data_IF_399585006555
#
_entry.id   IF_399585006555
#
_cell.length_a   1.000
_cell.length_b   1.000
_cell.length_c   1.000
_cell.angle_alpha   90.00
_cell.angle_beta   90.00
_cell.angle_gamma   90.00
#
_symmetry.space_group_name_H-M   'P 1'
#
loop_
_entity.id
_entity.type
_entity.pdbx_description
1 polymer ?
#
# COMPACT_ATOMS: atom_id res chain seq x y z
N UNK A 1 -61.23 -14.92 33.38
CA UNK A 1 -60.28 -14.68 32.34
C UNK A 1 -58.81 -14.11 32.64
N UNK A 2 -58.52 -14.71 31.63
CA UNK A 2 -56.51 -15.05 31.54
C UNK A 2 -56.25 -13.73 30.29
N UNK A 3 -55.59 -13.09 30.36
CA UNK A 3 -54.96 -11.78 29.67
C UNK A 3 -53.79 -12.33 28.99
N UNK A 4 -53.68 -12.77 27.97
CA UNK A 4 -52.55 -12.73 27.60
C UNK A 4 -51.78 -11.84 26.47
N UNK A 5 -50.92 -11.43 27.49
CA UNK A 5 -49.88 -10.24 27.11
C UNK A 5 -48.64 -11.13 25.36
N UNK A 6 -48.90 -10.53 24.76
CA UNK A 6 -47.68 -11.00 23.64
C UNK A 6 -46.43 -10.14 23.57
N UNK A 7 -45.12 -10.60 24.21
CA UNK A 7 -43.94 -10.14 24.60
C UNK A 7 -43.45 -9.86 22.94
N UNK A 8 -43.70 -9.03 22.40
CA UNK A 8 -42.65 -8.21 20.86
C UNK A 8 -41.36 -8.56 21.29
N UNK A 9 -40.53 -9.71 21.56
CA UNK A 9 -39.00 -9.63 21.30
C UNK A 9 -38.68 -9.10 20.08
N UNK A 10 -38.26 -7.58 19.92
CA UNK A 10 -37.73 -6.90 18.99
C UNK A 10 -36.15 -7.35 19.11
N UNK A 11 -36.13 -8.29 17.79
CA UNK A 11 -34.35 -8.41 17.99
C UNK A 11 -33.44 -7.64 17.27
N UNK A 12 -32.84 -6.63 18.19
CA UNK A 12 -31.85 -6.36 17.72
C UNK A 12 -30.75 -6.94 16.97
N UNK A 13 -31.26 -6.77 15.65
CA UNK A 13 -29.83 -6.87 14.40
C UNK A 13 -28.97 -6.10 14.22
N UNK A 14 -27.57 -5.89 15.03
CA UNK A 14 -26.67 -5.05 14.98
C UNK A 14 -25.70 -5.59 13.35
N UNK A 15 -26.42 -4.46 12.66
CA UNK A 15 -25.44 -3.97 11.25
C UNK A 15 -23.80 -4.01 11.98
N UNK A 16 -23.26 -4.82 11.81
CA UNK A 16 -21.97 -4.72 11.91
C UNK A 16 -21.60 -4.00 10.17
N UNK A 17 -20.95 -2.55 10.84
CA UNK A 17 -20.34 -2.17 9.29
C UNK A 17 -19.13 -2.90 9.66
N UNK A 18 -18.38 -3.63 8.22
CA UNK A 18 -17.40 -4.25 8.08
C UNK A 18 -16.69 -3.38 7.70
N UNK A 19 -15.76 -2.33 8.45
CA UNK A 19 -14.76 -1.89 7.95
C UNK A 19 -13.37 -2.32 7.91
N UNK A 20 -13.30 -2.07 6.94
CA UNK A 20 -11.69 -2.64 6.48
C UNK A 20 -10.56 -2.48 7.38
N UNK A 21 -9.87 -3.33 8.04
CA UNK A 21 -8.58 -3.29 8.79
C UNK A 21 -7.28 -3.07 7.97
N UNK A 22 -6.83 -1.67 8.30
CA UNK A 22 -5.55 -2.07 7.79
C UNK A 22 -4.59 -1.47 8.61
N UNK A 23 -3.49 -2.60 9.34
CA UNK A 23 -3.34 -3.79 8.88
C UNK A 23 -4.06 -4.84 9.42
N UNK A 24 -4.53 -5.82 8.19
CA UNK A 24 -5.53 -6.79 8.25
C UNK A 24 -4.58 -7.78 9.14
N UNK A 25 -5.29 -8.65 9.86
CA UNK A 25 -5.27 -9.76 10.50
C UNK A 25 -3.97 -10.72 10.01
N UNK A 26 -4.19 -10.58 8.86
CA UNK A 26 -3.29 -11.44 7.58
C UNK A 26 -2.81 -10.90 7.27
N UNK A 27 -1.32 -10.62 7.71
CA UNK A 27 0.11 -9.46 7.19
C UNK A 27 0.69 -10.30 5.58
N UNK A 28 0.17 -11.42 5.13
CA UNK A 28 0.61 -11.62 3.06
C UNK A 28 -0.52 -10.49 2.55
N UNK A 29 -1.75 -9.98 2.88
CA UNK A 29 -2.49 -9.32 2.01
C UNK A 29 -1.80 -8.11 2.00
N UNK A 30 -1.08 -7.06 2.99
CA UNK A 30 -0.40 -6.30 3.13
C UNK A 30 0.41 -6.33 1.40
N UNK A 31 0.42 -4.92 1.17
CA UNK A 31 1.26 -4.78 -0.15
C UNK A 31 2.49 -3.93 0.38
N UNK A 32 3.65 -4.56 0.39
CA UNK A 32 4.77 -3.95 0.69
C UNK A 32 5.52 -3.12 -0.77
N UNK A 33 5.15 -1.75 -0.09
CA UNK A 33 5.81 -1.04 -0.54
C UNK A 33 7.12 -0.82 -1.34
N UNK A 34 7.51 -0.54 -2.46
CA UNK A 34 8.63 -0.20 -2.52
C UNK A 34 8.88 0.64 -3.47
N UNK A 35 9.78 1.74 -2.82
CA UNK A 35 9.97 3.17 -3.23
C UNK A 35 11.05 3.28 -4.51
N UNK A 36 10.37 3.95 -5.69
CA UNK A 36 11.66 3.97 -7.21
C UNK A 36 12.21 5.39 -6.56
N UNK A 37 13.40 5.18 -6.81
CA UNK A 37 14.40 7.14 -6.81
C UNK A 37 13.53 7.66 -7.56
N UNK A 38 13.33 9.05 -7.82
CA UNK A 38 12.48 9.56 -9.19
C UNK A 38 13.64 9.87 -9.86
N UNK A 39 14.62 9.65 -10.29
CA UNK A 39 15.73 9.55 -10.87
C UNK A 39 15.23 8.43 -11.83
N UNK A 40 14.53 7.52 -11.89
CA UNK A 40 14.61 5.96 -12.21
C UNK A 40 12.95 6.10 -12.65
N UNK A 41 12.32 7.13 -12.61
CA UNK A 41 10.98 6.81 -12.95
C UNK A 41 10.65 6.62 -14.51
N UNK A 42 10.02 5.61 -15.02
CA UNK A 42 9.54 5.51 -16.17
C UNK A 42 8.54 6.59 -16.62
N UNK A 43 9.02 7.32 -17.39
CA UNK A 43 8.45 8.64 -17.84
C UNK A 43 7.24 8.31 -19.31
N UNK A 44 7.32 7.06 -19.28
CA UNK A 44 6.49 6.36 -20.47
C UNK A 44 5.04 6.11 -20.35
N UNK A 45 3.86 6.77 -21.01
CA UNK A 45 2.77 6.08 -20.96
C UNK A 45 2.03 4.84 -20.66
N UNK A 46 1.82 4.03 -19.75
CA UNK A 46 1.16 3.23 -19.36
C UNK A 46 -0.24 3.07 -19.23
N UNK A 47 -1.03 2.13 -19.59
CA UNK A 47 -2.42 2.00 -19.26
C UNK A 47 -2.33 0.95 -17.74
N UNK A 48 -3.47 1.53 -17.05
CA UNK A 48 -3.74 0.77 -15.71
C UNK A 48 -3.63 -0.65 -15.44
N UNK A 49 -3.98 -1.38 -16.49
CA UNK A 49 -4.30 -2.63 -17.07
C UNK A 49 -2.58 -3.44 -17.45
N UNK A 50 -1.72 -2.63 -17.81
CA UNK A 50 -0.31 -2.89 -18.59
C UNK A 50 0.26 -3.66 -17.21
N UNK A 51 0.24 -5.01 -17.20
CA UNK A 51 1.29 -5.62 -16.28
C UNK A 51 2.91 -5.36 -16.01
N UNK A 52 3.37 -5.07 -14.64
CA UNK A 52 4.80 -4.46 -14.74
C UNK A 52 5.23 -3.50 -15.00
N UNK A 53 4.48 -2.08 -15.23
CA UNK A 53 4.95 -1.24 -15.54
C UNK A 53 4.70 -0.07 -14.18
N UNK A 54 5.49 0.93 -14.05
CA UNK A 54 5.42 2.09 -12.77
C UNK A 54 5.62 3.22 -13.88
N UNK A 55 4.45 3.64 -14.42
CA UNK A 55 4.64 5.14 -14.61
C UNK A 55 4.94 6.12 -13.56
N UNK A 56 5.92 7.23 -13.80
CA UNK A 56 6.27 7.75 -12.45
C UNK A 56 6.66 7.61 -10.94
N UNK A 57 7.04 6.29 -10.90
CA UNK A 57 6.98 6.02 -9.65
C UNK A 57 5.81 5.09 -8.50
N UNK A 58 4.54 5.05 -9.71
CA UNK A 58 3.39 4.86 -9.03
C UNK A 58 3.31 3.19 -9.36
N UNK A 59 3.02 2.63 -8.55
CA UNK A 59 2.20 0.77 -8.47
C UNK A 59 0.58 1.28 -8.86
N UNK A 60 -0.18 -0.28 -8.87
CA UNK A 60 -1.08 -0.17 -8.80
C UNK A 60 -2.08 -0.87 -8.15
N UNK A 61 -3.36 -0.62 -7.73
CA UNK A 61 -4.40 -1.71 -6.87
C UNK A 61 -5.23 -1.73 -7.13
N UNK A 62 -6.40 -2.50 -6.67
CA UNK A 62 -7.81 -2.84 -6.99
C UNK A 62 -8.51 -2.32 -5.65
N UNK A 63 -9.66 -1.70 -5.32
CA UNK A 63 -10.47 -1.58 -4.29
C UNK A 63 -11.80 -2.20 -5.16
N UNK A 64 -12.05 -3.51 -4.26
CA UNK A 64 -13.03 -4.36 -4.85
C UNK A 64 -14.89 -3.74 -4.12
N UNK A 65 -15.70 -3.86 -5.39
CA UNK A 65 -16.87 -3.19 -4.84
C UNK A 65 -17.94 -4.83 -4.24
N UNK A 66 -18.79 -4.17 -3.46
CA UNK A 66 -19.38 -5.72 -2.75
C UNK A 66 -18.32 -6.69 -2.26
N UNK A 67 -17.29 -6.23 -2.10
CA UNK A 67 -16.62 -8.37 -1.64
C UNK A 67 -16.62 -7.92 -0.48
N UNK A 68 -16.14 -8.91 -0.02
CA UNK A 68 -15.64 -9.29 1.65
C UNK A 68 -14.25 -9.32 2.17
N UNK A 69 -13.13 -8.87 0.96
CA UNK A 69 -12.34 -8.54 0.68
C UNK A 69 -11.61 -6.85 1.65
N UNK A 70 -10.55 -7.55 2.01
CA UNK A 70 -9.95 -6.25 2.87
C UNK A 70 -9.31 -5.25 2.01
N UNK A 71 -9.80 -3.89 2.37
CA UNK A 71 -9.46 -2.42 1.74
C UNK A 71 -7.86 -3.23 1.42
N UNK A 72 -7.51 -2.09 0.19
CA UNK A 72 -6.21 -2.43 -0.17
C UNK A 72 -5.58 -2.02 0.63
N UNK A 73 -4.10 -1.96 1.55
CA UNK A 73 -3.61 -1.80 2.39
C UNK A 73 -1.72 -1.93 2.16
N UNK A 74 -1.28 -0.83 2.34
CA UNK A 74 -0.56 -0.62 1.71
C UNK A 74 0.90 0.10 2.99
N UNK A 75 1.97 -1.02 2.89
CA UNK A 75 3.08 -1.01 3.76
C UNK A 75 3.75 0.03 3.50
N UNK A 76 4.37 1.19 4.24
CA UNK A 76 5.58 1.79 4.07
C UNK A 76 6.40 1.76 5.31
N UNK A 77 7.87 1.42 5.22
CA UNK A 77 9.17 1.70 6.35
C UNK A 77 9.61 2.19 6.29
N UNK A 78 10.68 2.76 6.98
CA UNK A 78 11.59 3.91 7.45
C UNK A 78 11.15 5.18 7.33
N UNK A 79 9.71 5.67 7.68
CA UNK A 79 8.70 6.86 7.56
C UNK A 79 9.83 7.98 8.73
N UNK A 80 10.09 7.21 9.77
CA UNK A 80 10.65 7.83 10.98
C UNK A 80 10.80 9.26 10.54
N UNK A 81 10.72 10.57 11.37
CA UNK A 81 11.45 11.94 11.17
C UNK A 81 11.14 12.26 10.31
N UNK A 82 10.39 11.75 9.13
CA UNK A 82 10.42 11.96 7.34
C UNK A 82 9.22 12.72 7.18
N UNK A 83 8.81 13.57 6.22
CA UNK A 83 7.65 13.97 5.39
C UNK A 83 7.37 12.86 4.36
N UNK A 84 6.13 12.28 4.29
CA UNK A 84 5.43 11.31 3.65
C UNK A 84 4.83 12.38 2.34
N UNK A 85 5.14 11.96 0.85
CA UNK A 85 3.94 12.42 -0.44
C UNK A 85 3.43 11.28 -0.59
N UNK A 86 1.96 11.27 -0.29
CA UNK A 86 0.81 9.97 -0.74
C UNK A 86 0.14 10.68 -2.40
N UNK A 87 0.04 10.46 -3.55
CA UNK A 87 -0.28 10.49 -4.56
C UNK A 87 -1.02 9.22 -5.15
N UNK A 88 -2.20 9.68 -5.58
CA UNK A 88 -3.14 8.48 -6.39
C UNK A 88 -3.85 9.00 -7.40
N UNK A 89 -4.10 8.21 -8.03
CA UNK A 89 -5.58 8.66 -9.45
C UNK A 89 -6.26 7.38 -9.39
N UNK A 90 -7.38 7.46 -9.94
CA UNK A 90 -8.13 6.43 -9.96
C UNK A 90 -8.71 6.18 -11.68
N UNK A 91 -8.70 5.17 -11.97
CA UNK A 91 -9.62 4.85 -13.37
C UNK A 91 -10.19 3.76 -13.59
N UNK A 92 -11.24 4.01 -14.22
CA UNK A 92 -12.32 5.49 -14.31
C UNK A 92 -12.04 6.20 -13.17
N UNK A 93 -12.33 7.80 -13.39
CA UNK A 93 -12.23 8.80 -12.24
C UNK A 93 -13.88 7.96 -11.44
N UNK A 94 -13.11 8.19 -10.03
CA UNK A 94 -13.57 7.72 -9.06
C UNK A 94 -13.59 8.01 -7.78
N UNK A 95 -13.95 8.63 -6.73
CA UNK A 95 -13.89 8.84 -5.47
C UNK A 95 -13.36 7.45 -4.62
N UNK A 96 -11.77 8.05 -4.45
CA UNK A 96 -11.09 6.74 -3.10
C UNK A 96 -10.57 7.85 -2.45
N UNK A 97 -10.28 7.24 -1.12
CA UNK A 97 -9.88 8.03 0.38
C UNK A 97 -8.75 6.95 0.48
N UNK A 98 -7.56 7.19 0.98
CA UNK A 98 -6.62 7.15 1.87
C UNK A 98 -6.82 6.93 3.37
N UNK A 99 -6.39 6.23 4.00
CA UNK A 99 -6.44 6.03 5.78
C UNK A 99 -4.77 5.88 6.25
N UNK A 100 -4.67 6.87 6.87
CA UNK A 100 -3.26 7.06 7.51
C UNK A 100 -3.86 6.44 8.76
N UNK A 101 -3.38 5.62 9.45
CA UNK A 101 -3.78 5.16 10.87
C UNK A 101 -3.52 6.41 11.96
N UNK A 102 -3.16 7.30 11.57
CA UNK A 102 -3.14 8.68 12.38
C UNK A 102 -4.59 9.15 12.06
N UNK A 103 -6.05 8.56 11.71
CA UNK A 103 -6.98 8.98 11.71
C UNK A 103 -7.05 9.92 10.64
N UNK A 104 -5.82 10.30 10.14
CA UNK A 104 -6.53 11.37 8.79
C UNK A 104 -6.84 11.09 7.70
N UNK A 105 -8.35 10.84 6.88
CA UNK A 105 -8.92 10.60 5.65
C UNK A 105 -8.22 11.89 4.71
N UNK A 106 -7.61 11.57 3.66
CA UNK A 106 -8.00 12.39 2.81
C UNK A 106 -7.89 11.30 1.20
N UNK A 107 -9.65 12.46 1.07
CA UNK A 107 -9.78 11.99 -0.39
C UNK A 107 -10.13 12.78 -1.54
N UNK A 108 -9.88 11.47 -2.81
CA UNK A 108 -9.65 12.44 -4.11
C UNK A 108 -10.87 13.02 -4.47
N UNK A 109 -10.14 14.37 -5.41
CA UNK A 109 -11.03 15.58 -6.18
C UNK A 109 -12.21 14.53 -6.42
N UNK A 110 -13.56 15.11 -6.37
CA UNK A 110 -14.52 14.07 -6.79
C UNK A 110 -15.21 14.07 -8.65
N UNK A 111 -14.26 14.99 -9.21
CA UNK A 111 -13.97 15.12 -10.56
C UNK A 111 -12.90 13.92 -11.58
N UNK A 112 -12.12 14.72 -10.33
CA UNK A 112 -10.63 13.95 -11.88
C UNK A 112 -10.23 12.70 -10.76
N UNK A 113 -10.34 12.16 -9.94
CA UNK A 113 -10.42 10.82 -8.99
C UNK A 113 -8.97 11.04 -8.53
N UNK A 114 -7.89 12.26 -8.95
CA UNK A 114 -6.66 12.31 -8.61
C UNK A 114 -6.49 13.01 -6.55
N UNK A 115 -5.66 12.72 -6.14
CA UNK A 115 -5.16 13.03 -4.62
C UNK A 115 -3.77 13.03 -4.67
N UNK A 116 -3.52 14.09 -3.87
CA UNK A 116 -2.26 14.42 -3.46
C UNK A 116 -2.13 15.25 -1.75
N UNK A 117 -1.45 14.54 -1.52
CA UNK A 117 -1.45 15.04 0.32
C UNK A 117 0.41 15.01 0.47
N UNK A 118 1.21 16.11 1.11
CA UNK A 118 2.19 15.75 1.87
C UNK A 118 2.41 16.36 3.40
N UNK A 119 2.76 15.28 4.23
CA UNK A 119 2.73 15.16 5.64
C UNK A 119 3.64 14.65 6.71
N UNK A 120 4.34 15.28 7.47
CA UNK A 120 4.48 14.29 8.42
C UNK A 120 4.49 13.22 9.25
N UNK A 121 4.99 11.83 9.07
CA UNK A 121 5.02 10.74 9.32
C UNK A 121 4.50 10.84 10.29
N UNK A 122 3.92 10.08 11.02
CA UNK A 122 3.61 9.91 12.57
C UNK A 122 4.37 8.91 13.24
N UNK A 123 4.56 8.03 12.56
CA UNK A 123 5.30 6.73 12.75
C UNK A 123 6.60 6.09 12.08
N UNK A 124 7.49 5.28 12.39
CA UNK A 124 8.43 4.61 11.68
C UNK A 124 7.97 3.49 10.71
N UNK A 125 6.90 3.34 10.78
CA UNK A 125 6.19 2.31 10.06
C UNK A 125 4.89 2.79 9.82
N UNK A 126 4.56 2.54 8.51
CA UNK A 126 2.95 3.27 8.52
C UNK A 126 2.20 2.50 7.70
N UNK A 127 1.15 2.39 7.66
CA UNK A 127 -0.32 1.79 6.65
C UNK A 127 -1.03 2.69 6.16
N UNK A 128 -0.92 2.49 4.55
CA UNK A 128 -2.21 3.04 4.09
C UNK A 128 -3.30 2.24 3.58
N UNK A 129 -4.47 2.73 3.91
CA UNK A 129 -5.64 1.81 3.93
C UNK A 129 -6.29 2.90 2.52
N UNK A 130 -6.80 2.10 1.60
CA UNK A 130 -7.32 2.83 0.30
C UNK A 130 -9.23 1.93 0.23
N UNK A 131 -9.60 3.03 0.48
CA UNK A 131 -11.23 2.51 0.49
C UNK A 131 -12.48 3.67 -0.18
N UNK A 132 -13.30 3.60 -0.56
CA UNK A 132 -14.42 4.03 -1.13
C UNK A 132 -15.33 4.47 0.54
N UNK A 133 -15.46 5.84 0.62
CA UNK A 133 -16.64 5.98 1.45
C UNK A 133 -17.90 6.39 1.11
N UNK A 134 -18.15 6.80 -0.77
CA UNK A 134 -19.23 6.42 -0.74
C UNK A 134 -19.44 5.26 -2.12
N UNK A 135 -20.73 4.89 -2.15
CA UNK A 135 -20.98 3.62 -2.35
C UNK A 135 -21.26 3.30 -3.84
N UNK A 136 -19.32 3.05 -4.36
CA UNK A 136 -19.35 2.96 -5.96
C UNK A 136 -19.68 1.35 -6.16
N UNK A 137 -20.47 1.82 -7.22
CA UNK A 137 -21.03 0.41 -8.23
C UNK A 137 -20.50 -0.40 -8.41
N UNK A 138 -18.90 0.06 -9.04
CA UNK A 138 -17.73 -0.93 -9.50
C UNK A 138 -16.16 -0.71 -9.44
N UNK A 139 -15.80 -1.83 -9.29
CA UNK A 139 -14.36 -1.71 -8.89
C UNK A 139 -13.80 -0.33 -9.36
N UNK A 140 -12.92 -0.22 -8.50
CA UNK A 140 -11.67 1.30 -8.52
C UNK A 140 -10.82 0.59 -8.43
N UNK A 141 -9.59 0.84 -9.66
CA UNK A 141 -8.37 0.74 -9.89
C UNK A 141 -8.06 2.03 -10.08
N UNK A 142 -6.82 2.44 -9.38
CA UNK A 142 -6.18 3.29 -8.52
C UNK A 142 -4.56 2.83 -8.98
N UNK A 143 -3.69 4.47 -9.54
CA UNK A 143 -2.59 4.53 -9.40
C UNK A 143 -2.17 4.70 -8.46
N UNK A 144 -1.06 4.52 -7.43
CA UNK A 144 -0.55 5.36 -6.17
C UNK A 144 0.81 5.12 -6.09
N UNK A 145 1.28 6.13 -5.47
CA UNK A 145 2.69 6.60 -5.55
C UNK A 145 2.79 7.22 -3.99
N UNK A 146 3.87 6.73 -3.17
CA UNK A 146 4.49 7.18 -1.96
C UNK A 146 5.82 7.42 -1.93
N UNK A 147 6.26 8.38 -1.55
CA UNK A 147 7.74 9.15 -1.57
C UNK A 147 8.24 9.50 -0.15
N UNK A 148 9.04 8.95 0.58
CA UNK A 148 9.79 9.24 1.99
C UNK A 148 10.86 10.39 1.29
N UNK A 149 10.13 11.77 2.18
CA UNK A 149 11.06 12.97 2.22
C UNK A 149 12.75 12.62 2.86
N UNK A 150 13.06 13.51 3.12
CA UNK A 150 14.76 13.88 3.77
C UNK A 150 14.69 13.46 5.12
N UNK A 151 15.69 13.33 5.20
CA UNK A 151 15.44 13.55 7.40
C UNK A 151 15.57 14.80 7.79
N UNK A 152 15.45 14.96 8.83
CA UNK A 152 15.00 16.51 9.65
C UNK A 152 17.03 17.11 9.19
N UNK A 153 18.34 16.28 9.23
CA UNK A 153 19.91 16.71 9.13
C UNK A 153 19.92 17.03 8.06
N UNK A 154 18.98 16.77 6.63
CA UNK A 154 18.88 17.03 5.29
C UNK A 154 18.12 18.13 4.83
N UNK A 155 17.31 18.34 5.73
CA UNK A 155 15.82 19.44 5.23
C UNK A 155 15.65 20.01 6.44
N UNK A 156 16.40 20.70 7.46
CA UNK A 156 15.83 21.20 8.40
C UNK A 156 14.89 22.27 8.76
N UNK A 157 14.68 22.90 7.34
CA UNK A 157 13.89 23.95 7.14
C UNK A 157 12.30 23.48 6.90
N UNK A 158 12.31 22.10 6.63
CA UNK A 158 11.07 21.34 6.35
C UNK A 158 10.56 21.74 4.99
N UNK A 159 11.11 22.29 3.74
CA UNK A 159 10.52 22.72 3.00
C UNK A 159 10.53 21.26 1.78
N UNK A 160 10.43 20.49 1.75
CA UNK A 160 10.79 19.33 1.01
C UNK A 160 9.17 18.88 0.31
N UNK A 161 8.21 19.39 1.33
CA UNK A 161 7.00 18.94 0.38
C UNK A 161 6.68 20.27 -0.22
N UNK A 162 6.90 21.46 -0.07
CA UNK A 162 6.84 23.15 -0.74
C UNK A 162 7.50 22.24 -2.53
N UNK A 163 8.52 22.06 -2.56
CA UNK A 163 9.40 21.85 -4.02
C UNK A 163 8.85 20.33 -4.63
N UNK A 164 7.62 19.94 -4.30
CA UNK A 164 7.19 18.68 -4.51
C UNK A 164 6.14 19.20 -5.93
N UNK A 165 6.35 18.40 -7.21
CA UNK A 165 5.52 17.91 -8.25
C UNK A 165 4.60 17.68 -8.41
N UNK A 166 3.11 18.84 -7.84
CA UNK A 166 1.82 18.03 -7.96
C UNK A 166 0.92 17.28 -8.87
N UNK A 167 1.35 17.93 -9.89
CA UNK A 167 0.94 17.38 -11.24
C UNK A 167 1.44 15.96 -12.36
N UNK A 168 2.30 15.63 -11.81
CA UNK A 168 3.15 14.14 -11.97
C UNK A 168 2.39 12.81 -11.61
N UNK A 169 0.69 13.11 -12.36
CA UNK A 169 0.06 11.41 -12.30
C UNK A 169 -0.07 10.72 -14.11
N UNK A 170 0.40 9.59 -13.64
CA UNK A 170 0.47 8.76 -14.56
C UNK A 170 -0.78 9.29 -16.21
N UNK A 171 -1.86 9.83 -15.67
CA UNK A 171 -2.42 10.63 -16.68
C UNK A 171 -2.09 11.76 -17.91
N UNK A 172 -1.01 12.39 -16.88
CA UNK A 172 -0.57 13.69 -17.48
C UNK A 172 1.26 12.99 -18.48
N UNK A 173 0.94 11.80 -18.35
CA UNK A 173 2.39 11.38 -19.52
C UNK A 173 1.43 11.45 -20.64
N UNK A 174 1.99 11.46 -21.83
CA UNK A 174 1.44 11.87 -23.59
C UNK A 174 1.27 10.06 -23.80
N UNK A 175 0.53 10.17 -24.42
CA UNK A 175 0.48 8.93 -25.05
C UNK A 175 1.23 9.08 -26.75
N UNK A 176 2.24 8.03 -27.07
CA UNK A 176 2.95 7.88 -28.00
C UNK A 176 1.62 7.70 -29.17
N UNK A 177 1.71 8.01 -30.23
CA UNK A 177 0.85 7.35 -31.49
C UNK A 177 1.59 6.06 -31.77
N UNK A 178 0.02 5.20 -31.78
CA UNK A 178 0.54 3.83 -31.83
C UNK A 178 1.99 3.18 -32.72
N UNK A 179 2.76 4.22 -33.94
CA UNK A 179 3.32 3.62 -34.38
C UNK A 179 4.24 4.04 -34.24
N UNK A 180 4.81 5.14 -33.17
CA UNK A 180 5.58 5.48 -32.96
C UNK A 180 6.94 4.32 -32.18
N UNK A 181 8.14 4.23 -33.00
CA UNK A 181 9.41 3.03 -32.43
C UNK A 181 9.79 3.30 -31.15
N UNK A 182 9.38 2.94 -30.13
CA UNK A 182 9.65 2.51 -28.55
C UNK A 182 10.38 1.61 -27.99
N UNK A 183 11.45 1.95 -27.96
CA UNK A 183 12.62 1.04 -26.78
C UNK A 183 12.46 1.24 -25.48
N UNK A 184 11.93 0.06 -24.71
CA UNK A 184 11.25 0.60 -23.60
C UNK A 184 12.66 0.29 -22.50
N UNK A 185 12.74 1.53 -21.53
CA UNK A 185 14.25 1.13 -20.67
C UNK A 185 13.65 -0.12 -20.42
N UNK A 186 14.67 -1.16 -19.56
CA UNK A 186 14.65 -2.45 -19.24
C UNK A 186 15.20 -1.83 -17.62
N UNK A 187 13.81 -1.46 -17.15
CA UNK A 187 13.90 -1.28 -15.71
C UNK A 187 14.10 -2.80 -15.39
N UNK A 188 15.31 -3.00 -14.83
CA UNK A 188 15.76 -4.45 -14.24
C UNK A 188 14.42 -4.56 -12.94
N UNK A 189 13.31 -5.32 -12.72
CA UNK A 189 12.73 -6.10 -11.62
C UNK A 189 13.58 -6.10 -10.59
N UNK A 190 13.48 -5.63 -9.66
CA UNK A 190 14.45 -6.05 -8.11
C UNK A 190 14.09 -7.29 -8.47
N UNK A 191 15.54 -8.11 -8.99
CA UNK A 191 15.64 -9.85 -8.38
C UNK A 191 15.15 -9.94 -7.29
N UNK A 192 14.66 -10.92 -7.24
CA UNK A 192 13.61 -11.31 -6.39
C UNK A 192 14.92 -12.71 -6.09
N UNK A 193 16.17 -11.74 -5.60
CA UNK A 193 17.05 -13.41 -5.57
C UNK A 193 17.00 -13.45 -3.57
N UNK A 194 16.09 -14.47 -4.03
CA UNK A 194 15.87 -15.87 -3.20
C UNK A 194 17.46 -16.53 -3.13
N UNK A 195 17.83 -15.67 -2.45
CA UNK A 195 19.31 -16.45 -1.83
C UNK A 195 18.81 -17.73 -0.77
N UNK A 196 18.17 -19.06 -1.29
CA UNK A 196 18.13 -19.87 -0.93
C UNK A 196 19.56 -20.77 0.03
N UNK A 197 19.40 -20.10 1.14
CA UNK A 197 20.46 -20.22 2.06
C UNK A 197 20.26 -21.86 2.07
N UNK A 198 21.24 -22.83 1.60
CA UNK A 198 21.27 -23.97 1.73
C UNK A 198 21.07 -24.23 3.37
N UNK A 199 19.77 -25.09 3.91
CA UNK A 199 19.75 -25.54 4.78
C UNK A 199 19.98 -26.89 5.06
N UNK A 200 21.32 -27.30 4.91
CA UNK A 200 21.67 -28.21 5.01
C UNK A 200 23.16 -28.46 5.73
N UNK A 201 23.31 -28.47 6.67
CA UNK A 201 24.83 -28.93 7.47
C UNK A 201 24.50 -28.08 9.39
N UNK A 202 23.58 -28.89 10.02
CA UNK A 202 23.62 -28.55 11.41
C UNK A 202 22.49 -30.07 11.88
N UNK A 203 23.07 -31.11 11.21
CA UNK A 203 22.55 -32.17 12.14
C UNK A 203 23.77 -33.02 12.47
N UNK A 204 24.01 -33.80 13.28
CA UNK A 204 25.31 -34.13 14.09
C UNK A 204 26.60 -33.75 14.56
N UNK A 205 26.41 -33.15 15.36
CA UNK A 205 27.69 -33.00 16.75
C UNK A 205 26.92 -32.90 17.94
N UNK A 206 25.77 -32.99 18.44
CA UNK A 206 25.25 -33.09 19.56
C UNK A 206 24.86 -34.49 20.28
N UNK A 207 25.37 -35.37 19.51
CA UNK A 207 25.68 -37.26 20.01
C UNK A 207 26.69 -37.60 20.86
N UNK A 208 27.89 -36.67 20.87
CA UNK A 208 28.79 -37.26 21.13
C UNK A 208 29.92 -37.10 22.70
N UNK A 209 28.85 -36.31 23.81
CA UNK A 209 29.44 -35.79 24.96
C UNK A 209 28.92 -35.90 26.42
N UNK A 210 27.81 -37.36 25.73
CA UNK A 210 26.90 -37.72 27.17
C UNK A 210 28.06 -39.47 27.73
N UNK A 211 28.87 -39.38 27.07
CA UNK A 211 29.61 -41.10 27.24
C UNK A 211 30.96 -40.78 28.22
N UNK A 212 31.01 -39.94 29.35
CA UNK A 212 32.41 -39.63 29.51
C UNK A 212 32.21 -38.81 30.81
N UNK A 213 31.29 -39.11 31.85
CA UNK A 213 31.34 -39.63 33.29
C UNK A 213 30.86 -40.31 33.93
N UNK A 214 30.86 -41.15 33.60
CA UNK A 214 30.41 -42.39 34.47
C UNK A 214 31.65 -43.37 34.68
N UNK A 215 32.49 -43.26 35.78
CA UNK A 215 33.61 -43.86 36.44
C UNK A 215 34.47 -43.03 37.23
N UNK A 216 34.28 -43.31 38.81
CA UNK A 216 34.99 -42.91 39.42
C UNK A 216 34.77 -42.22 40.89
N UNK A 217 33.74 -42.54 41.94
CA UNK A 217 33.76 -42.83 42.95
C UNK A 217 32.49 -43.12 43.98
#
# INVERSE_FOLDING_TARGET
>A
MYSSFPVLMLSWTFLSFVFGKCPPDDLSKVIEYVAIPEDQYDRNFSSITDTGTRPLGFDKAIWYTNEREENPCVKITGAEQRRIEIMFETYPSARLCVNTQSTTVGCSDAGTGSFYDCRLASNGTLYLEFFCDQGEEYDVRFWYRVVLGKLPADDPEGYWCDNRDQDQYPASLRQLPSNFPYNPPTTRSPDTGLTALPCSLLVFVLAGLVSLTYTGL
#
